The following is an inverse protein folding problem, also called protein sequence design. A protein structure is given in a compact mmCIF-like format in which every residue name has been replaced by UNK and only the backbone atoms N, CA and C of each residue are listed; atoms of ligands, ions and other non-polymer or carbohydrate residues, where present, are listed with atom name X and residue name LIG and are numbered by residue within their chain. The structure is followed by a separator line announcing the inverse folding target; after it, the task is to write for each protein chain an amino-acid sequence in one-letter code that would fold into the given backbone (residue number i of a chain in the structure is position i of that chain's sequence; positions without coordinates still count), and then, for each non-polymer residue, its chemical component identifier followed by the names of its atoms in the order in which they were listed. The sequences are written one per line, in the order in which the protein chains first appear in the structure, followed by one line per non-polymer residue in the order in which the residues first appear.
data_IF_382938337457
#
_entry.id   IF_382938337457
#
_cell.length_a   1.000
_cell.length_b   1.000
_cell.length_c   1.000
_cell.angle_alpha   90.00
_cell.angle_beta   90.00
_cell.angle_gamma   90.00
#
_symmetry.space_group_name_H-M   'P 1'
#
loop_
_entity.id
_entity.type
_entity.pdbx_description
1 polymer ?
#
# COMPACT_ATOMS: atom_id res chain seq x y z
N UNK A 1 11.96 -53.14 3.00
CA UNK A 1 13.41 -52.30 3.30
C UNK A 1 12.34 -51.07 3.30
N UNK A 2 11.14 -50.56 3.63
CA UNK A 2 10.83 -49.47 4.21
C UNK A 2 10.06 -49.12 5.80
N UNK A 3 11.30 -48.67 6.41
CA UNK A 3 11.47 -48.09 7.59
C UNK A 3 12.20 -47.08 8.41
N UNK A 4 12.67 -46.22 7.43
CA UNK A 4 13.33 -45.58 8.06
C UNK A 4 13.69 -43.90 8.03
N UNK A 5 12.36 -43.25 7.33
CA UNK A 5 12.46 -41.62 7.25
C UNK A 5 11.54 -41.18 7.83
N UNK A 6 10.03 -41.78 8.73
CA UNK A 6 8.84 -41.43 9.37
C UNK A 6 9.28 -41.02 10.69
N UNK A 7 10.34 -41.06 11.65
CA UNK A 7 10.91 -40.69 13.03
C UNK A 7 11.17 -38.84 12.85
N UNK A 8 11.55 -38.04 12.29
CA UNK A 8 11.76 -37.11 11.93
C UNK A 8 10.92 -36.02 12.59
N UNK A 9 9.77 -36.59 12.16
CA UNK A 9 8.26 -35.56 12.17
C UNK A 9 7.74 -35.50 13.14
N UNK A 10 7.71 -36.13 14.50
CA UNK A 10 6.78 -36.33 15.04
C UNK A 10 7.37 -36.37 16.56
N UNK A 11 8.19 -34.90 17.23
CA UNK A 11 8.86 -34.37 17.92
C UNK A 11 9.16 -33.31 18.28
N UNK A 12 7.70 -32.77 18.00
CA UNK A 12 7.17 -30.99 18.70
C UNK A 12 6.01 -31.42 19.57
N UNK A 13 6.02 -32.00 20.82
CA UNK A 13 4.91 -32.31 21.72
C UNK A 13 4.91 -30.23 22.36
N UNK A 14 3.87 -30.23 22.04
CA UNK A 14 2.69 -30.47 23.23
C UNK A 14 3.26 -29.93 24.33
N UNK A 15 3.90 -28.75 24.55
CA UNK A 15 3.62 -28.18 25.88
C UNK A 15 4.17 -26.64 26.00
N UNK A 16 3.77 -25.48 25.88
CA UNK A 16 4.22 -24.12 25.68
C UNK A 16 3.40 -23.34 24.54
N UNK A 17 2.65 -22.35 24.79
CA UNK A 17 2.30 -21.43 23.68
C UNK A 17 3.26 -21.03 23.47
N UNK A 18 2.98 -21.04 22.07
CA UNK A 18 3.84 -20.24 20.77
C UNK A 18 2.99 -19.15 20.69
N UNK A 19 2.76 -18.45 22.43
CA UNK A 19 2.58 -17.15 21.44
C UNK A 19 3.37 -16.59 21.04
N UNK A 20 3.24 -16.63 19.11
CA UNK A 20 3.78 -16.19 18.19
C UNK A 20 3.96 -14.88 19.14
N UNK A 21 4.75 -14.37 18.97
CA UNK A 21 5.63 -12.65 20.05
C UNK A 21 5.04 -11.74 18.61
N UNK A 22 3.93 -11.61 18.17
CA UNK A 22 3.56 -10.98 17.08
C UNK A 22 3.98 -9.01 17.67
N UNK A 23 4.91 -8.89 16.62
CA UNK A 23 4.44 -7.27 17.06
C UNK A 23 3.45 -6.85 17.06
N UNK A 24 3.05 -6.41 17.99
CA UNK A 24 1.81 -5.16 18.12
C UNK A 24 1.71 -4.14 17.46
N UNK A 25 0.89 -3.75 16.43
CA UNK A 25 1.21 -2.72 15.33
C UNK A 25 0.26 -1.61 15.84
N UNK A 26 0.55 -0.39 16.63
CA UNK A 26 -0.76 1.03 16.82
C UNK A 26 -0.89 1.41 15.29
N UNK A 27 -1.63 2.21 15.18
CA UNK A 27 -2.24 3.29 13.97
C UNK A 27 -0.88 4.02 13.99
N UNK A 28 0.32 4.69 14.29
CA UNK A 28 1.06 5.09 13.90
C UNK A 28 2.37 4.63 13.70
N UNK A 29 2.17 3.33 13.86
CA UNK A 29 3.21 2.23 13.53
C UNK A 29 3.03 2.24 11.91
N UNK A 30 1.78 1.96 11.75
CA UNK A 30 1.33 1.81 10.33
C UNK A 30 1.46 3.34 9.59
N UNK A 31 1.27 4.43 10.04
CA UNK A 31 1.62 5.83 9.71
C UNK A 31 2.74 5.82 8.97
N UNK A 32 4.01 5.84 10.06
CA UNK A 32 5.28 6.26 10.03
C UNK A 32 5.75 4.68 8.85
N UNK A 33 5.15 3.61 8.90
CA UNK A 33 5.51 2.49 8.25
C UNK A 33 5.32 3.08 6.73
N UNK A 34 3.83 3.75 6.24
CA UNK A 34 3.59 4.39 5.32
C UNK A 34 4.71 5.71 4.42
N UNK A 35 5.53 6.05 5.72
CA UNK A 35 6.45 7.19 5.04
C UNK A 35 7.53 6.22 4.54
N UNK A 36 8.38 5.30 5.21
CA UNK A 36 9.31 4.95 5.05
C UNK A 36 8.82 3.80 3.47
N UNK A 37 8.03 3.78 3.70
CA UNK A 37 7.72 2.40 2.43
C UNK A 37 7.41 3.69 1.10
N UNK A 38 7.02 4.88 0.93
CA UNK A 38 6.95 5.99 -0.25
C UNK A 38 8.38 6.31 -0.26
N UNK A 39 9.22 6.60 0.97
CA UNK A 39 10.60 6.97 0.32
C UNK A 39 11.51 5.82 0.03
N UNK A 40 11.54 4.86 0.30
CA UNK A 40 12.19 3.40 -0.16
C UNK A 40 11.69 3.51 -1.58
N UNK A 41 10.31 3.48 -2.52
CA UNK A 41 9.98 2.83 -3.33
C UNK A 41 10.36 4.46 -3.91
N UNK A 42 10.55 5.22 -3.70
CA UNK A 42 11.32 6.60 -4.46
C UNK A 42 12.49 6.13 -4.74
N UNK A 43 13.34 5.66 -3.43
CA UNK A 43 15.37 5.40 -3.94
C UNK A 43 15.53 4.50 -4.98
N UNK A 44 14.45 3.54 -4.77
CA UNK A 44 14.38 2.12 -5.73
C UNK A 44 14.29 2.78 -7.17
N UNK A 45 13.07 3.43 -7.53
CA UNK A 45 12.71 4.38 -8.72
C UNK A 45 14.16 4.66 -9.35
N UNK A 46 14.21 6.28 -8.46
CA UNK A 46 15.44 6.85 -8.48
C UNK A 46 17.02 6.56 -9.12
N UNK A 47 17.40 5.56 -8.01
CA UNK A 47 18.58 4.93 -8.19
C UNK A 47 18.73 3.73 -8.50
N UNK A 48 17.91 3.16 -8.00
CA UNK A 48 18.05 1.33 -7.85
C UNK A 48 17.83 1.09 -9.43
N UNK A 49 17.09 1.46 -10.29
CA UNK A 49 16.20 0.78 -11.51
C UNK A 49 15.07 -0.22 -11.24
N UNK A 50 14.94 -0.54 -10.42
CA UNK A 50 14.05 -1.65 -9.54
C UNK A 50 12.57 -0.99 -9.56
N UNK A 51 11.96 -1.32 -10.88
CA UNK A 51 10.67 -0.60 -11.21
C UNK A 51 9.59 -1.50 -10.49
N UNK A 52 9.57 -3.19 -10.97
CA UNK A 52 8.91 -3.25 -10.23
C UNK A 52 8.81 -3.33 -8.45
N UNK A 53 9.75 -3.88 -7.81
CA UNK A 53 9.73 -3.84 -6.51
C UNK A 53 9.55 -2.24 -5.99
N UNK A 54 9.66 -1.20 -7.11
CA UNK A 54 9.31 0.16 -6.19
C UNK A 54 8.20 0.57 -6.19
N UNK A 55 6.78 -0.28 -7.45
CA UNK A 55 5.43 -0.30 -7.10
C UNK A 55 5.09 -0.99 -6.54
N UNK A 56 5.63 -2.06 -6.16
CA UNK A 56 5.08 -2.86 -4.66
C UNK A 56 5.03 -2.08 -3.62
N UNK A 57 6.72 -1.74 -3.52
CA UNK A 57 6.44 -0.45 -2.14
C UNK A 57 5.55 0.53 -1.70
N UNK A 58 5.37 0.92 -2.97
CA UNK A 58 4.87 2.25 -3.49
C UNK A 58 3.14 1.83 -3.06
N UNK A 59 2.62 0.54 -3.31
CA UNK A 59 1.82 0.21 -3.20
C UNK A 59 1.13 -0.02 -1.40
N UNK A 60 2.72 -0.79 -1.08
CA UNK A 60 2.50 -1.30 0.34
C UNK A 60 2.31 0.23 1.39
N UNK A 61 3.13 1.32 0.91
CA UNK A 61 2.75 2.64 1.33
C UNK A 61 1.22 2.74 1.62
N UNK A 62 1.10 3.07 0.55
CA UNK A 62 -0.70 3.03 0.87
C UNK A 62 -1.58 2.15 1.62
N UNK A 63 -1.27 1.25 1.49
CA UNK A 63 -1.85 0.27 2.35
C UNK A 63 -1.61 0.30 3.85
N UNK A 64 -0.20 0.67 3.97
CA UNK A 64 -0.32 0.94 6.00
C UNK A 64 -0.84 2.82 6.21
N UNK A 65 -0.69 3.43 5.03
CA UNK A 65 -1.70 4.81 5.42
C UNK A 65 -3.22 4.02 5.38
N UNK A 66 -3.54 3.73 4.97
CA UNK A 66 -5.36 3.53 4.74
C UNK A 66 -5.36 2.39 6.37
N UNK A 67 -4.56 1.29 6.56
CA UNK A 67 -4.37 1.01 7.88
C UNK A 67 -3.82 2.08 9.31
N UNK A 68 -3.45 2.36 9.35
CA UNK A 68 -3.08 3.48 10.10
C UNK A 68 -4.53 4.15 10.26
N UNK A 69 -5.58 4.81 9.60
CA UNK A 69 -6.78 5.72 9.71
C UNK A 69 -7.82 4.84 9.98
N UNK A 70 -7.51 2.89 9.51
CA UNK A 70 -8.32 2.32 9.75
C UNK A 70 -8.30 2.25 11.28
N UNK A 71 -7.38 1.99 11.65
CA UNK A 71 -7.24 1.63 13.25
C UNK A 71 -7.35 1.93 14.35
N UNK A 72 -7.07 3.23 13.92
CA UNK A 72 -7.41 4.72 14.66
C UNK A 72 -8.56 4.65 14.59
N UNK A 73 -9.43 4.20 13.70
CA UNK A 73 -10.87 4.54 14.47
C UNK A 73 -11.81 3.02 14.84
N UNK A 74 -11.15 1.95 14.39
CA UNK A 74 -11.88 0.46 14.63
C UNK A 74 -10.88 -0.70 14.38
N UNK A 75 -10.13 -0.99 15.53
CA UNK A 75 -9.12 -2.20 15.94
C UNK A 75 -9.92 -3.24 15.32
N UNK A 76 -10.55 -3.42 15.55
CA UNK A 76 -11.29 -4.92 14.77
C UNK A 76 -11.03 -5.12 13.07
N UNK A 77 -9.83 -5.47 12.54
CA UNK A 77 -9.54 -5.45 10.93
C UNK A 77 -8.89 -7.21 10.94
N UNK A 78 -9.42 -7.54 9.32
CA UNK A 78 -8.55 -8.69 8.58
C UNK A 78 -9.65 -8.48 7.70
N UNK A 79 -9.47 -7.13 6.85
CA UNK A 79 -9.30 -7.33 5.18
C UNK A 79 -8.22 -7.66 4.76
N UNK A 80 -7.99 -9.03 3.93
CA UNK A 80 -7.27 -9.19 3.15
C UNK A 80 -6.91 -8.69 2.04
N UNK A 81 -5.46 -7.20 1.70
CA UNK A 81 -5.02 -6.75 1.35
C UNK A 81 -5.54 -6.36 -0.48
N UNK A 82 -7.18 -5.97 0.17
CA UNK A 82 -7.52 -5.32 -1.53
C UNK A 82 -7.57 -3.77 -0.78
N UNK A 83 -7.12 -3.11 -1.65
CA UNK A 83 -6.92 -1.58 -1.56
C UNK A 83 -8.05 -0.66 -1.42
N UNK A 84 -8.93 -1.15 -2.27
CA UNK A 84 -10.34 -0.64 -2.52
C UNK A 84 -11.25 -0.65 -1.23
N UNK A 85 -11.35 -2.08 -0.84
CA UNK A 85 -11.99 -2.37 0.09
C UNK A 85 -11.31 -2.07 1.42
N UNK A 86 -10.13 -1.85 1.42
CA UNK A 86 -9.73 -0.88 2.86
C UNK A 86 -9.65 0.59 2.61
N UNK A 87 -9.58 0.75 1.60
CA UNK A 87 -10.36 2.54 2.00
C UNK A 87 -11.56 3.03 2.18
N UNK A 88 -12.47 1.79 1.46
CA UNK A 88 -13.59 2.29 2.04
C UNK A 88 -13.62 2.18 3.83
N UNK A 89 -13.41 1.09 3.94
CA UNK A 89 -12.82 0.63 5.44
C UNK A 89 -12.10 1.77 6.30
N UNK A 90 -11.28 2.29 5.78
CA UNK A 90 -10.01 3.06 6.32
C UNK A 90 -11.07 4.77 7.24
N UNK A 91 -12.09 5.20 6.33
CA UNK A 91 -13.07 6.41 6.51
C UNK A 91 -11.81 7.10 6.40
N UNK A 92 -11.14 7.66 5.41
CA UNK A 92 -9.85 8.46 5.27
C UNK A 92 -10.57 9.60 4.26
N UNK A 93 -11.57 9.23 3.77
CA UNK A 93 -12.88 10.42 3.20
C UNK A 93 -13.61 10.74 4.24
N UNK A 94 -13.57 10.31 5.04
CA UNK A 94 -14.89 10.86 6.29
C UNK A 94 -14.28 11.66 7.26
N UNK A 95 -14.12 13.32 6.35
CA UNK A 95 -13.68 14.04 6.85
C UNK A 95 -14.80 15.38 7.52
N UNK A 96 -14.35 15.49 8.88
CA UNK A 96 -15.46 16.25 9.32
C UNK A 96 -14.71 17.94 9.08
N UNK A 97 -15.75 18.61 8.31
CA UNK A 97 -15.73 19.75 7.37
C UNK A 97 -15.48 20.86 8.37
N UNK A 98 -16.31 20.66 9.72
CA UNK A 98 -16.10 21.62 10.81
C UNK A 98 -14.38 22.18 11.15
N UNK A 99 -14.04 20.92 11.28
CA UNK A 99 -12.61 21.13 12.17
C UNK A 99 -11.93 21.46 10.65
N UNK A 100 -11.91 21.32 9.59
CA UNK A 100 -11.38 21.96 8.27
C UNK A 100 -11.23 23.57 8.15
N UNK A 101 -12.47 23.74 8.13
CA UNK A 101 -12.82 25.49 7.94
C UNK A 101 -12.11 25.85 9.06
N UNK A 102 -12.27 25.45 10.22
CA UNK A 102 -11.41 25.84 11.83
C UNK A 102 -9.78 26.23 12.03
N UNK A 103 -9.29 25.51 10.32
CA UNK A 103 -8.08 25.78 10.25
C UNK A 103 -7.86 26.64 8.87
N UNK A 104 -8.69 27.26 8.54
CA UNK A 104 -9.20 28.06 7.08
C UNK A 104 -9.33 27.15 5.64
N UNK A 105 -9.53 26.30 5.65
CA UNK A 105 -9.79 26.12 4.56
C UNK A 105 -11.31 25.86 4.19
N UNK A 106 -11.57 26.12 2.64
CA UNK A 106 -12.89 26.38 2.01
C UNK A 106 -13.09 25.18 1.87
N UNK A 107 -14.43 24.95 1.55
CA UNK A 107 -15.13 23.69 0.99
C UNK A 107 -14.51 23.36 0.07
N UNK A 108 -14.48 24.25 -1.21
CA UNK A 108 -13.75 24.10 -2.04
C UNK A 108 -12.19 23.00 -2.47
N UNK A 109 -11.49 23.79 -1.28
CA UNK A 109 -10.29 22.93 -1.20
C UNK A 109 -10.26 21.44 -0.54
N UNK A 110 -11.58 21.48 0.53
CA UNK A 110 -11.14 20.11 0.69
C UNK A 110 -12.06 19.32 0.24
N UNK A 111 -12.61 19.39 -1.15
CA UNK A 111 -13.61 18.73 -2.10
C UNK A 111 -12.69 18.27 -3.31
N UNK A 112 -11.85 19.36 -3.57
CA UNK A 112 -10.80 19.19 -4.32
C UNK A 112 -9.54 18.01 -3.97
N UNK A 113 -9.28 18.35 -2.00
CA UNK A 113 -8.42 17.39 -1.74
C UNK A 113 -9.02 15.91 -1.54
N UNK A 114 -10.39 15.73 -1.51
CA UNK A 114 -11.08 14.12 -1.28
C UNK A 114 -11.02 14.09 -2.87
N UNK A 115 -11.49 14.73 -3.83
CA UNK A 115 -11.22 14.26 -4.66
C UNK A 115 -9.76 13.58 -5.36
N UNK A 116 -8.74 13.97 -5.22
CA UNK A 116 -7.36 13.78 -5.60
C UNK A 116 -6.89 12.85 -4.95
N UNK A 117 -7.73 12.21 -4.14
CA UNK A 117 -7.29 10.94 -3.09
C UNK A 117 -8.13 10.24 -3.90
N UNK A 118 -9.96 10.21 -4.14
CA UNK A 118 -9.63 9.10 -4.77
C UNK A 118 -9.52 9.30 -5.93
N UNK A 119 -8.83 9.95 -6.77
CA UNK A 119 -8.83 10.29 -8.22
C UNK A 119 -7.21 8.73 -8.14
N UNK A 120 -6.15 9.64 -7.35
CA UNK A 120 -5.40 8.95 -6.99
C UNK A 120 -5.30 7.34 -6.09
N UNK A 121 -5.94 6.89 -5.92
CA UNK A 121 -6.21 5.49 -5.11
C UNK A 121 -6.83 4.71 -6.59
N UNK A 122 -7.57 5.14 -7.34
CA UNK A 122 -8.10 4.70 -8.40
C UNK A 122 -7.00 4.24 -9.28
N UNK A 123 -6.43 5.23 -9.50
CA UNK A 123 -5.30 5.17 -10.19
C UNK A 123 -3.85 3.84 -10.25
N UNK A 124 -3.90 4.16 -8.84
CA UNK A 124 -3.05 2.82 -7.83
C UNK A 124 -3.54 1.84 -8.09
N UNK A 125 -5.16 1.58 -7.66
CA UNK A 125 -5.70 0.07 -7.51
C UNK A 125 -5.50 -0.52 -9.04
N UNK A 126 -5.46 0.03 -10.00
CA UNK A 126 -5.56 -0.40 -11.75
C UNK A 126 -4.11 -1.08 -11.94
N UNK A 127 -3.00 -0.52 -10.98
CA UNK A 127 -1.65 -0.94 -11.15
C UNK A 127 -0.84 -1.78 -9.73
N UNK A 128 -1.71 -2.07 -9.28
CA UNK A 128 -1.10 -2.55 -7.82
C UNK A 128 -1.99 -3.83 -7.48
N UNK A 129 -1.18 -5.12 -7.02
CA UNK A 129 -1.74 -6.15 -6.52
C UNK A 129 -0.67 -7.26 -5.11
N UNK A 130 -1.05 -7.38 -4.49
CA UNK A 130 -0.24 -7.81 -3.52
C UNK A 130 0.52 -8.99 -3.90
N UNK A 131 0.55 -9.50 -4.84
CA UNK A 131 1.44 -10.76 -4.97
C UNK A 131 2.31 -10.18 -5.65
N UNK A 132 2.46 -8.96 -6.45
CA UNK A 132 3.68 -8.79 -7.38
C UNK A 132 4.72 -8.34 -6.07
N UNK A 133 5.04 -8.48 -4.71
CA UNK A 133 6.11 -9.00 -3.52
C UNK A 133 7.05 -10.09 -4.56
N UNK A 134 6.61 -10.99 -5.32
CA UNK A 134 7.21 -12.20 -6.06
C UNK A 134 7.54 -11.51 -7.45
N UNK A 135 6.86 -10.57 -8.06
CA UNK A 135 6.98 -10.71 -9.69
C UNK A 135 8.77 -10.32 -9.98
N UNK A 136 9.02 -10.36 -11.03
CA UNK A 136 10.16 -10.12 -11.56
C UNK A 136 9.91 -8.65 -11.93
N UNK A 137 10.90 -8.25 -12.79
CA UNK A 137 11.07 -6.97 -13.75
C UNK A 137 9.99 -7.59 -15.08
N UNK A 138 10.70 -8.32 -15.60
CA UNK A 138 10.03 -9.33 -16.58
C UNK A 138 8.89 -9.51 -16.69
N UNK A 139 8.67 -10.27 -15.12
CA UNK A 139 6.96 -10.44 -15.31
C UNK A 139 5.98 -9.60 -14.73
N UNK A 140 6.33 -8.51 -14.07
CA UNK A 140 5.12 -7.35 -14.05
C UNK A 140 5.36 -6.18 -15.72
N UNK A 141 6.15 -6.07 -16.14
CA UNK A 141 6.08 -5.71 -17.37
C UNK A 141 4.97 -6.51 -18.64
N UNK A 142 5.24 -8.10 -18.93
CA UNK A 142 4.24 -8.43 -19.23
C UNK A 142 3.02 -8.22 -18.77
N UNK A 143 2.78 -8.52 -17.73
CA UNK A 143 1.20 -7.87 -17.13
C UNK A 143 0.46 -6.42 -17.20
N UNK A 144 1.82 -5.82 -17.56
CA UNK A 144 1.41 -4.66 -17.11
C UNK A 144 0.86 -4.69 -18.88
N UNK A 145 1.65 -4.81 -19.49
CA UNK A 145 1.32 -4.65 -21.08
C UNK A 145 0.20 -5.43 -21.56
N UNK A 146 -0.56 -6.31 -20.85
CA UNK A 146 -1.71 -7.22 -21.19
C UNK A 146 -3.18 -6.23 -20.31
N UNK A 147 -2.63 -5.74 -19.18
CA UNK A 147 -3.67 -5.12 -18.25
C UNK A 147 -4.04 -3.90 -18.70
N UNK A 148 -2.86 -3.11 -19.33
CA UNK A 148 -3.51 -1.90 -19.80
C UNK A 148 -3.75 -1.64 -21.16
N UNK A 149 -3.72 -0.47 -21.90
CA UNK A 149 -4.05 -0.15 -23.11
C UNK A 149 -2.28 0.01 -23.82
N UNK A 150 -1.84 -1.12 -23.58
CA UNK A 150 -0.28 -1.15 -24.26
C UNK A 150 -0.37 -0.73 -25.59
N UNK A 151 -0.07 0.77 -25.93
CA UNK A 151 0.54 1.32 -27.10
C UNK A 151 1.90 1.32 -27.45
N UNK A 152 2.40 0.60 -28.11
CA UNK A 152 4.29 0.70 -28.72
C UNK A 152 4.61 2.24 -28.11
N UNK A 153 5.18 2.70 -26.85
CA UNK A 153 5.35 4.07 -26.55
C UNK A 153 6.94 4.02 -26.75
N UNK A 154 7.82 4.87 -27.36
CA UNK A 154 9.42 5.25 -27.16
C UNK A 154 9.80 5.12 -25.70
N UNK A 155 10.59 4.35 -25.38
CA UNK A 155 11.48 3.89 -23.90
C UNK A 155 10.51 3.00 -23.62
N UNK A 156 11.49 3.20 -21.90
CA UNK A 156 11.18 1.62 -21.12
C UNK A 156 9.62 2.34 -20.81
N UNK A 157 8.65 0.96 -21.07
CA UNK A 157 7.17 1.20 -20.65
C UNK A 157 7.50 0.62 -18.95
N UNK A 158 8.37 0.06 -18.23
CA UNK A 158 7.72 -0.23 -16.91
C UNK A 158 8.59 0.81 -16.21
N UNK A 159 9.58 1.64 -16.65
CA UNK A 159 9.88 2.83 -15.82
C UNK A 159 8.89 3.99 -15.62
N UNK A 160 8.07 4.03 -17.31
CA UNK A 160 7.45 4.77 -17.06
C UNK A 160 6.12 4.40 -16.45
N UNK A 161 5.77 3.79 -16.55
CA UNK A 161 4.58 3.16 -15.41
C UNK A 161 4.52 3.07 -13.79
N UNK A 162 5.86 2.92 -13.75
CA UNK A 162 6.43 2.96 -12.06
C UNK A 162 6.03 4.45 -11.94
N UNK A 163 7.12 5.15 -12.68
CA UNK A 163 6.90 6.81 -12.22
C UNK A 163 5.01 7.37 -12.10
N UNK A 164 4.43 6.55 -12.86
CA UNK A 164 2.74 7.19 -13.13
C UNK A 164 2.47 6.60 -11.43
N UNK A 165 3.00 5.28 -11.47
CA UNK A 165 1.91 4.85 -10.31
C UNK A 165 2.84 5.63 -8.77
N UNK A 166 3.94 5.76 -8.73
CA UNK A 166 4.42 6.69 -7.69
C UNK A 166 4.10 8.02 -7.65
N UNK A 167 3.43 8.48 -8.59
CA UNK A 167 3.25 10.04 -9.08
C UNK A 167 2.05 10.00 -7.64
N UNK A 168 1.17 9.00 -8.12
CA UNK A 168 -0.48 8.96 -7.60
C UNK A 168 -0.29 8.43 -5.68
N UNK A 169 0.73 7.27 -5.90
CA UNK A 169 1.15 7.03 -4.29
C UNK A 169 1.50 8.22 -3.65
N UNK A 170 2.22 9.25 -4.57
CA UNK A 170 2.90 10.20 -3.72
C UNK A 170 1.79 11.10 -3.42
N UNK A 171 0.60 11.71 -3.72
CA UNK A 171 -0.34 12.66 -4.00
C UNK A 171 -1.08 11.76 -3.13
N UNK A 172 -1.43 10.18 -3.07
CA UNK A 172 -2.22 9.89 -1.86
C UNK A 172 -2.00 9.83 -0.21
N UNK A 173 -0.22 9.58 -0.44
CA UNK A 173 0.43 9.53 0.72
C UNK A 173 0.60 11.41 1.50
N UNK A 174 0.99 12.04 0.52
CA UNK A 174 0.60 13.71 1.19
C UNK A 174 -0.53 13.90 1.43
N UNK A 175 -1.65 13.44 0.75
CA UNK A 175 -3.00 14.04 1.29
C UNK A 175 -3.27 13.38 2.01
N UNK A 176 -2.73 11.79 2.99
CA UNK A 176 -2.73 10.63 3.74
C UNK A 176 -2.28 11.70 5.38
N UNK A 177 -0.62 12.61 4.97
CA UNK A 177 -0.79 12.74 6.07
C UNK A 177 -0.57 14.51 6.60
N UNK A 178 -1.86 15.42 5.48
CA UNK A 178 -2.35 16.06 5.82
C UNK A 178 -3.97 15.89 6.44
N UNK A 179 -4.26 14.67 6.61
CA UNK A 179 -5.35 14.19 7.13
C UNK A 179 -4.78 13.84 8.35
N UNK A 180 -4.21 12.99 8.31
CA UNK A 180 -3.52 12.28 9.59
C UNK A 180 -3.32 13.61 10.87
N UNK A 181 -3.17 14.53 10.39
CA UNK A 181 -2.74 16.28 11.52
C UNK A 181 -3.92 16.13 11.87
N UNK A 182 -5.24 15.99 11.39
CA UNK A 182 -6.29 16.42 11.89
C UNK A 182 -7.48 15.16 13.01
#
# INVERSE_FOLDING_TARGET
MTGLLYSVLLQFGRDGSDREVGMDFKPEHYFQAALQRMEQARHLYDRGNSFALSIYLGGLAVECMLRAFKLRRDPSFDERHNLLRLFSASGMLRVDYGKLRDKGFTDTQIDKHLHNLRVALNAIAVLWANNYRYASEERLLSHLKRTTDYRKTKGDYLKARAREFLNSAQTFITGGVTHWSF
#
